data_IF_498157884687
#
_entry.id   IF_498157884687
#
_cell.length_a   1.000
_cell.length_b   1.000
_cell.length_c   1.000
_cell.angle_alpha   90.00
_cell.angle_beta   90.00
_cell.angle_gamma   90.00
#
_symmetry.space_group_name_H-M   'P 1'
#
loop_
_entity.id
_entity.type
_entity.pdbx_description
1 polymer ?
#
# COMPACT_ATOMS: atom_id res chain seq x y z
N UNK A 1 -42.21 -20.21 -22.79
CA UNK A 1 -41.31 -19.13 -21.96
C UNK A 1 -40.23 -19.78 -21.20
N UNK A 2 -39.02 -20.22 -22.01
CA UNK A 2 -37.98 -20.83 -21.60
C UNK A 2 -37.07 -19.72 -20.96
N UNK A 3 -37.11 -19.41 -19.31
CA UNK A 3 -36.94 -18.93 -18.92
C UNK A 3 -35.13 -18.69 -18.69
N UNK A 4 -34.40 -17.76 -18.90
CA UNK A 4 -33.08 -17.99 -19.09
C UNK A 4 -32.09 -18.40 -17.95
N UNK A 5 -32.12 -19.73 -18.08
CA UNK A 5 -31.35 -20.36 -16.94
C UNK A 5 -29.90 -20.28 -17.00
N UNK A 6 -29.13 -19.74 -17.65
CA UNK A 6 -27.79 -19.11 -17.81
C UNK A 6 -27.59 -17.84 -16.92
N UNK A 7 -28.97 -16.80 -17.34
CA UNK A 7 -28.33 -15.35 -16.82
C UNK A 7 -28.94 -15.72 -15.25
N UNK A 8 -29.99 -16.27 -14.63
CA UNK A 8 -30.27 -16.84 -13.28
C UNK A 8 -28.84 -17.30 -12.71
N UNK A 9 -27.79 -18.60 -13.20
CA UNK A 9 -26.94 -18.69 -13.04
C UNK A 9 -25.20 -17.46 -12.81
N UNK A 10 -25.56 -16.56 -13.41
CA UNK A 10 -24.37 -15.81 -13.61
C UNK A 10 -24.83 -14.59 -12.20
N UNK A 11 -26.43 -14.04 -12.40
CA UNK A 11 -26.35 -13.29 -11.51
C UNK A 11 -26.38 -13.72 -9.72
N UNK A 12 -26.64 -15.44 -9.49
CA UNK A 12 -26.33 -16.10 -8.52
C UNK A 12 -24.96 -16.23 -8.30
N UNK A 13 -24.46 -16.21 -8.81
CA UNK A 13 -22.95 -16.65 -8.95
C UNK A 13 -22.27 -15.12 -8.74
N UNK A 14 -22.52 -13.88 -9.43
CA UNK A 14 -22.08 -12.50 -8.93
C UNK A 14 -22.75 -11.91 -7.48
N UNK A 15 -23.81 -12.59 -6.79
CA UNK A 15 -24.09 -12.11 -5.54
C UNK A 15 -23.42 -13.12 -4.44
N UNK A 16 -23.29 -14.33 -4.87
CA UNK A 16 -21.58 -15.00 -3.72
C UNK A 16 -20.96 -14.31 -3.58
N UNK A 17 -19.94 -13.93 -4.94
CA UNK A 17 -18.80 -13.09 -4.90
C UNK A 17 -19.21 -11.63 -4.11
N UNK A 18 -19.93 -10.80 -4.17
CA UNK A 18 -19.69 -9.74 -3.77
C UNK A 18 -19.92 -10.13 -2.27
N UNK A 19 -20.80 -10.89 -1.86
CA UNK A 19 -21.37 -11.41 -0.40
C UNK A 19 -19.93 -12.00 0.86
N UNK A 20 -19.10 -12.82 -0.62
CA UNK A 20 -18.04 -13.52 -0.20
C UNK A 20 -16.84 -12.36 0.20
N UNK A 21 -16.73 -11.58 -0.74
CA UNK A 21 -16.30 -10.40 -0.51
C UNK A 21 -16.05 -9.30 0.79
N UNK A 22 -17.43 -9.03 0.85
CA UNK A 22 -18.30 -7.98 1.92
C UNK A 22 -17.76 -8.83 3.45
N UNK A 23 -17.66 -10.54 3.64
CA UNK A 23 -17.63 -11.03 4.71
C UNK A 23 -16.02 -11.02 5.01
N UNK A 24 -15.21 -11.29 3.54
CA UNK A 24 -13.75 -11.39 3.94
C UNK A 24 -13.11 -9.91 3.84
N UNK A 25 -13.90 -9.12 3.87
CA UNK A 25 -12.82 -7.84 3.55
C UNK A 25 -12.20 -6.91 5.07
N UNK A 26 -11.20 -6.56 4.96
CA UNK A 26 -11.00 -6.14 6.27
C UNK A 26 -11.28 -4.79 6.22
N UNK A 27 -12.38 -4.01 7.00
CA UNK A 27 -12.93 -2.70 6.63
C UNK A 27 -12.52 -2.08 7.62
N UNK A 28 -12.07 -2.14 8.27
CA UNK A 28 -10.79 -1.10 8.61
C UNK A 28 -9.24 -1.25 8.49
N UNK A 29 -9.22 -1.72 7.46
CA UNK A 29 -7.48 -2.51 6.88
C UNK A 29 -6.47 -2.56 7.80
N UNK A 30 -6.90 -3.36 8.72
CA UNK A 30 -6.14 -3.50 9.61
C UNK A 30 -4.82 -4.74 9.31
N UNK A 31 -4.87 -5.79 8.91
CA UNK A 31 -4.32 -6.48 7.98
C UNK A 31 -3.37 -5.55 6.99
N UNK A 32 -3.57 -4.68 6.58
CA UNK A 32 -2.70 -3.60 5.30
C UNK A 32 -1.99 -2.87 6.43
N UNK A 33 -2.71 -2.00 7.53
CA UNK A 33 -2.34 -1.29 8.34
C UNK A 33 -1.61 -1.76 9.34
N UNK A 34 -1.32 -3.20 9.40
CA UNK A 34 -0.15 -4.19 9.84
C UNK A 34 1.15 -4.16 9.23
N UNK A 35 1.01 -4.83 7.97
CA UNK A 35 1.65 -5.06 7.15
C UNK A 35 2.17 -3.61 6.68
N UNK A 36 2.14 -1.85 6.40
CA UNK A 36 2.41 -0.94 6.42
C UNK A 36 2.93 -0.25 7.63
N UNK A 37 2.64 -0.45 8.86
CA UNK A 37 3.36 -0.62 10.14
C UNK A 37 4.33 -1.58 10.24
N UNK A 38 4.66 -2.48 9.43
CA UNK A 38 5.90 -3.20 9.54
C UNK A 38 7.12 -2.68 8.79
N UNK A 39 6.67 -1.95 7.27
CA UNK A 39 7.28 -1.38 6.46
C UNK A 39 7.55 -0.73 6.69
N UNK A 40 7.48 0.36 7.65
CA UNK A 40 7.69 1.99 8.00
C UNK A 40 8.87 1.40 9.12
N UNK A 41 8.54 0.47 9.77
CA UNK A 41 9.99 0.02 10.73
C UNK A 41 10.83 -0.39 10.31
N UNK A 42 10.88 -1.70 9.09
CA UNK A 42 11.99 -1.58 8.35
C UNK A 42 12.68 -0.19 7.42
N UNK A 43 11.87 0.54 7.10
CA UNK A 43 12.14 2.01 6.32
C UNK A 43 13.53 2.72 7.86
N UNK A 44 12.84 2.89 8.67
CA UNK A 44 13.43 3.06 9.70
C UNK A 44 14.90 2.47 10.14
N UNK A 45 14.72 1.48 10.32
CA UNK A 45 16.13 0.49 10.76
C UNK A 45 16.69 0.73 9.54
N UNK A 46 16.40 0.88 8.24
CA UNK A 46 17.16 0.79 7.10
C UNK A 46 17.87 2.69 6.51
N UNK A 47 16.90 3.35 7.34
CA UNK A 47 17.42 4.95 7.43
C UNK A 47 18.63 5.03 8.07
N UNK A 48 18.36 4.81 9.25
CA UNK A 48 19.94 4.68 9.92
C UNK A 48 21.50 4.36 9.35
N UNK A 49 20.49 2.94 8.31
CA UNK A 49 21.92 2.29 7.48
C UNK A 49 21.87 2.94 6.26
N UNK A 50 21.14 3.94 5.87
CA UNK A 50 21.26 4.37 4.38
C UNK A 50 20.92 6.00 4.73
N UNK A 51 22.15 6.77 5.10
CA UNK A 51 22.94 8.04 5.24
C UNK A 51 22.64 8.73 3.46
N UNK A 52 21.24 9.49 3.76
CA UNK A 52 21.16 10.68 2.76
C UNK A 52 22.34 11.85 3.07
N UNK A 53 23.26 11.73 2.97
CA UNK A 53 24.91 12.92 3.11
C UNK A 53 24.69 13.89 2.30
N UNK A 54 24.38 13.55 1.33
CA UNK A 54 24.93 14.18 -0.20
C UNK A 54 23.33 15.54 -0.21
N UNK A 55 22.49 14.91 0.07
CA UNK A 55 20.90 15.65 0.19
C UNK A 55 20.99 16.25 1.58
N UNK A 56 21.77 15.98 2.61
CA UNK A 56 21.88 16.87 3.75
C UNK A 56 22.85 18.10 4.16
N UNK A 57 23.46 17.98 2.83
CA UNK A 57 24.52 19.33 3.18
C UNK A 57 24.19 20.87 2.68
N UNK A 58 24.49 21.76 3.47
CA UNK A 58 23.74 22.85 2.92
C UNK A 58 23.42 23.67 2.08
N UNK A 59 24.74 23.32 0.93
CA UNK A 59 24.00 23.24 -0.73
C UNK A 59 23.37 23.25 -1.40
N UNK A 60 23.11 22.13 -0.74
CA UNK A 60 21.43 21.44 -1.53
C UNK A 60 19.91 21.51 -0.84
N UNK A 61 19.96 21.84 0.49
CA UNK A 61 19.33 21.99 0.85
C UNK A 61 18.09 23.02 0.25
N UNK A 62 18.20 24.15 -0.55
CA UNK A 62 17.64 24.60 -1.39
C UNK A 62 17.29 24.19 -2.44
N UNK A 63 17.66 22.70 -2.86
CA UNK A 63 17.33 21.98 -4.16
C UNK A 63 16.40 21.09 -3.67
N UNK A 64 15.90 20.82 -2.48
CA UNK A 64 15.38 19.69 -1.72
C UNK A 64 13.61 20.67 -1.43
N UNK A 65 12.87 20.38 -1.94
CA UNK A 65 11.11 20.80 -1.63
C UNK A 65 10.73 19.90 -0.63
N UNK A 66 11.22 19.22 0.08
CA UNK A 66 11.18 18.56 1.41
C UNK A 66 12.52 18.31 2.13
N UNK A 67 12.52 18.73 3.46
CA UNK A 67 13.79 18.52 4.50
C UNK A 67 13.63 16.65 4.67
N UNK A 68 12.63 15.75 5.14
CA UNK A 68 12.77 14.90 5.32
C UNK A 68 13.08 13.91 4.09
N UNK A 69 12.69 13.99 2.99
CA UNK A 69 12.27 13.49 1.95
C UNK A 69 13.81 13.32 1.51
N UNK A 70 15.17 12.61 1.34
CA UNK A 70 16.06 12.83 0.68
C UNK A 70 16.36 11.47 -0.15
N UNK A 71 17.29 11.92 -1.35
CA UNK A 71 17.84 10.56 -1.98
C UNK A 71 18.83 9.89 -0.90
N UNK A 72 18.92 8.51 -1.06
CA UNK A 72 19.60 8.03 -0.22
C UNK A 72 21.06 7.55 -1.36
N UNK A 73 22.09 7.30 -0.73
CA UNK A 73 23.48 6.97 -1.64
C UNK A 73 23.13 5.12 -1.62
N UNK A 74 23.09 4.97 -2.39
CA UNK A 74 23.25 3.50 -3.27
C UNK A 74 24.71 3.46 -3.26
N UNK A 75 25.52 2.30 -2.71
CA UNK A 75 27.10 1.89 -3.15
C UNK A 75 26.21 1.21 -4.02
#
# INVERSE_FOLDING_TARGET
>A
MTKNVDTDSICNRVERLIHEFEQSRDTDSTEIGRQFAQLQRIMADTRDNCPSIEGAKPMNRLKNRYKDVLPCKFK
#
